data_IF_262970001742
#
_entry.id   IF_262970001742
#
_cell.length_a   1.000
_cell.length_b   1.000
_cell.length_c   1.000
_cell.angle_alpha   90.00
_cell.angle_beta   90.00
_cell.angle_gamma   90.00
#
_symmetry.space_group_name_H-M   'P 1'
#
loop_
_entity.id
_entity.type
_entity.pdbx_description
1 polymer ?
#
# COMPACT_ATOMS: atom_id res chain seq x y z
N UNK A 1 26.21 -58.44 28.18
CA UNK A 1 26.90 -57.31 29.61
C UNK A 1 26.52 -55.98 29.06
N UNK A 2 25.66 -55.01 29.89
CA UNK A 2 25.43 -53.98 29.61
C UNK A 2 26.03 -52.97 30.32
N UNK A 3 26.44 -51.99 30.39
CA UNK A 3 26.95 -51.38 30.65
C UNK A 3 26.37 -49.68 30.16
N UNK A 4 25.69 -49.51 31.30
CA UNK A 4 25.14 -48.00 31.27
C UNK A 4 26.25 -46.96 31.79
N UNK A 5 26.15 -45.85 31.40
CA UNK A 5 26.65 -44.87 32.05
C UNK A 5 25.48 -43.71 32.54
N UNK A 6 25.79 -42.89 33.49
CA UNK A 6 25.02 -42.14 34.03
C UNK A 6 25.07 -41.11 33.90
N UNK A 7 23.54 -40.17 34.04
CA UNK A 7 23.31 -38.85 33.57
C UNK A 7 23.68 -38.10 34.37
N UNK A 8 24.95 -36.85 34.31
CA UNK A 8 24.82 -35.95 35.36
C UNK A 8 24.13 -34.41 35.47
N UNK A 9 23.20 -34.65 36.59
CA UNK A 9 22.97 -33.88 36.92
C UNK A 9 23.67 -32.45 37.44
N UNK A 10 23.60 -31.40 36.93
CA UNK A 10 24.25 -29.79 37.07
C UNK A 10 23.80 -29.20 37.70
N UNK A 11 23.95 -29.10 39.14
CA UNK A 11 23.08 -28.08 40.45
C UNK A 11 23.12 -26.50 39.93
N UNK A 12 21.86 -25.64 39.80
CA UNK A 12 22.06 -24.28 40.19
C UNK A 12 22.56 -23.59 41.51
N UNK A 13 23.68 -23.59 41.51
CA UNK A 13 24.66 -22.36 42.30
C UNK A 13 25.98 -22.65 42.07
N UNK A 14 26.38 -21.26 41.80
CA UNK A 14 27.80 -20.71 41.62
C UNK A 14 28.09 -20.16 40.37
N UNK A 15 27.53 -18.73 40.03
CA UNK A 15 28.36 -17.98 39.56
C UNK A 15 28.12 -16.99 39.93
N UNK A 16 28.55 -16.26 41.04
CA UNK A 16 28.59 -14.50 41.72
C UNK A 16 30.34 -14.34 41.05
N UNK A 17 30.28 -13.07 40.63
CA UNK A 17 31.63 -11.95 40.51
C UNK A 17 32.41 -12.47 39.54
N UNK A 18 32.08 -11.60 38.49
CA UNK A 18 33.06 -10.64 37.78
C UNK A 18 32.70 -9.64 36.71
N UNK A 19 32.14 -8.65 37.15
CA UNK A 19 31.62 -7.74 36.49
C UNK A 19 32.90 -7.13 35.24
N UNK A 20 32.67 -7.38 34.08
CA UNK A 20 33.07 -6.49 33.06
C UNK A 20 31.80 -5.90 32.11
N UNK A 21 31.25 -4.86 32.25
CA UNK A 21 30.48 -4.64 31.57
C UNK A 21 30.99 -4.43 30.08
N UNK A 22 30.87 -5.29 29.12
CA UNK A 22 30.39 -4.73 27.36
C UNK A 22 28.88 -4.35 27.35
N UNK A 23 28.85 -2.56 27.25
CA UNK A 23 27.89 -1.75 26.51
C UNK A 23 27.42 -2.54 24.77
N UNK A 24 26.94 -3.09 24.59
CA UNK A 24 26.84 -3.99 23.41
C UNK A 24 26.02 -2.58 22.84
N UNK A 25 26.86 -1.61 22.33
CA UNK A 25 26.12 -0.73 21.58
C UNK A 25 25.20 -0.97 20.00
N UNK A 26 24.16 -1.09 20.02
CA UNK A 26 23.50 -1.16 19.01
C UNK A 26 23.50 -0.09 18.13
N UNK A 27 24.62 -0.38 17.19
CA UNK A 27 25.39 0.48 16.15
C UNK A 27 24.03 0.49 15.22
N UNK A 28 22.64 1.31 15.67
CA UNK A 28 21.80 1.88 14.37
C UNK A 28 22.44 2.33 13.00
N UNK A 29 22.16 1.28 12.52
CA UNK A 29 23.08 1.53 10.61
C UNK A 29 22.11 3.07 10.55
N UNK A 30 23.47 3.88 9.83
CA UNK A 30 22.39 5.19 9.79
C UNK A 30 21.56 4.52 8.34
N UNK A 31 20.63 5.11 8.32
CA UNK A 31 19.65 5.26 7.11
C UNK A 31 20.21 5.88 6.57
N UNK A 32 20.77 5.48 5.11
CA UNK A 32 21.26 5.70 3.78
C UNK A 32 20.77 7.20 3.32
N UNK A 33 20.47 7.99 3.90
CA UNK A 33 20.30 9.71 3.44
C UNK A 33 21.09 8.94 1.88
N UNK A 34 20.68 8.68 0.72
CA UNK A 34 21.57 8.55 -0.53
C UNK A 34 21.77 10.76 -0.37
N UNK A 35 22.93 10.78 -0.38
CA UNK A 35 23.43 12.39 -0.80
C UNK A 35 23.10 12.37 -2.22
N UNK A 36 22.35 13.60 -2.56
CA UNK A 36 22.31 13.85 -4.31
C UNK A 36 23.42 14.07 -4.77
N UNK A 37 24.27 12.92 -5.89
CA UNK A 37 25.39 12.78 -6.23
C UNK A 37 25.37 14.39 -6.95
N UNK A 38 26.13 15.89 -6.55
CA UNK A 38 26.05 16.65 -7.10
C UNK A 38 26.85 16.50 -8.70
N UNK A 39 25.75 15.73 -9.56
CA UNK A 39 26.51 15.92 -11.11
C UNK A 39 26.22 17.31 -11.44
N UNK A 40 27.61 17.71 -12.57
CA UNK A 40 27.72 19.35 -12.43
C UNK A 40 26.54 19.34 -13.47
N UNK A 41 25.90 20.34 -13.31
CA UNK A 41 24.52 21.26 -14.25
C UNK A 41 25.53 22.19 -15.24
N UNK A 42 25.28 20.95 -16.23
CA UNK A 42 25.42 21.26 -17.85
C UNK A 42 23.99 22.57 -17.59
N UNK A 43 24.46 23.28 -18.81
CA UNK A 43 23.76 24.49 -18.56
C UNK A 43 22.40 24.88 -19.92
N UNK A 44 21.87 23.66 -19.65
CA UNK A 44 20.97 23.35 -20.57
C UNK A 44 19.53 22.37 -19.44
N UNK A 45 18.59 22.52 -20.17
CA UNK A 45 17.37 21.88 -19.47
C UNK A 45 17.73 20.58 -19.99
N UNK A 46 17.28 19.69 -18.41
CA UNK A 46 17.61 18.42 -18.91
C UNK A 46 16.48 17.97 -19.28
N UNK A 47 17.09 16.61 -20.64
CA UNK A 47 15.87 16.16 -20.90
C UNK A 47 16.02 14.32 -20.65
N UNK A 48 14.94 13.82 -20.86
CA UNK A 48 14.58 12.65 -20.65
C UNK A 48 14.18 12.01 -21.81
N UNK A 49 14.18 10.72 -22.02
CA UNK A 49 13.60 9.91 -22.83
C UNK A 49 11.82 9.36 -22.26
N UNK A 50 11.81 9.13 -21.08
CA UNK A 50 10.46 8.75 -19.88
C UNK A 50 10.89 9.90 -18.98
N UNK A 51 9.78 10.55 -18.58
CA UNK A 51 9.36 11.06 -16.79
C UNK A 51 7.87 10.34 -16.21
N UNK A 52 8.46 9.87 -15.74
CA UNK A 52 6.94 9.64 -14.35
C UNK A 52 7.01 10.75 -13.59
N UNK A 53 5.74 11.49 -13.54
CA UNK A 53 5.44 11.92 -12.49
C UNK A 53 4.47 11.48 -11.57
N UNK A 54 4.98 12.06 -10.49
CA UNK A 54 4.30 11.15 -9.08
C UNK A 54 5.25 10.12 -8.32
N UNK A 55 5.80 10.15 -7.29
CA UNK A 55 7.00 9.10 -6.75
C UNK A 55 6.04 8.31 -6.05
N UNK A 56 4.64 7.91 -5.82
CA UNK A 56 4.14 7.25 -4.87
C UNK A 56 4.06 5.72 -5.61
N UNK A 57 3.19 4.50 -5.12
CA UNK A 57 3.19 3.02 -5.54
C UNK A 57 3.56 2.90 -6.91
N UNK A 58 2.69 3.23 -7.94
CA UNK A 58 2.42 3.23 -9.21
C UNK A 58 3.74 3.92 -9.75
N UNK A 59 3.80 4.45 -9.30
CA UNK A 59 5.07 5.76 -10.22
C UNK A 59 6.44 4.68 -9.73
N UNK A 60 6.70 4.87 -8.78
CA UNK A 60 7.90 4.15 -8.31
C UNK A 60 8.27 2.95 -8.80
N UNK A 61 6.95 1.99 -8.88
CA UNK A 61 6.79 0.57 -10.02
C UNK A 61 7.46 0.84 -11.26
N UNK A 62 6.33 1.81 -12.20
CA UNK A 62 6.69 2.02 -13.21
C UNK A 62 8.13 2.56 -13.07
N UNK A 63 8.91 3.26 -12.58
CA UNK A 63 10.28 3.61 -12.92
C UNK A 63 11.58 2.03 -12.37
N UNK A 64 11.27 2.27 -12.04
CA UNK A 64 11.68 -0.01 -11.96
C UNK A 64 11.80 -0.46 -12.95
N UNK A 65 10.48 -0.44 -13.77
CA UNK A 65 9.95 -1.44 -15.03
C UNK A 65 10.76 -0.58 -16.36
N UNK A 66 10.71 0.79 -16.03
CA UNK A 66 10.88 1.50 -17.27
C UNK A 66 12.75 1.76 -17.15
N UNK A 67 13.21 1.45 -16.12
CA UNK A 67 14.76 1.51 -16.40
C UNK A 67 15.11 -0.16 -16.46
N UNK A 68 14.66 -0.76 -16.44
CA UNK A 68 15.11 -2.09 -17.45
C UNK A 68 14.95 -1.81 -19.02
N UNK A 69 14.19 -1.09 -19.37
CA UNK A 69 13.92 -0.69 -21.03
C UNK A 69 14.84 0.58 -21.55
N UNK A 70 15.47 1.99 -20.84
CA UNK A 70 16.18 3.03 -21.04
C UNK A 70 17.00 3.19 -19.49
N UNK A 71 17.79 3.58 -20.18
CA UNK A 71 18.64 4.53 -19.33
C UNK A 71 18.19 6.09 -18.70
N UNK A 72 17.72 6.51 -19.75
CA UNK A 72 16.81 8.09 -19.74
C UNK A 72 15.76 8.41 -18.83
N UNK A 73 15.79 7.41 -17.84
CA UNK A 73 14.19 7.44 -17.21
C UNK A 73 14.71 8.97 -15.83
N UNK A 74 13.52 9.65 -15.62
CA UNK A 74 13.21 10.49 -14.36
C UNK A 74 11.93 9.92 -13.65
N UNK A 75 12.02 9.54 -12.56
CA UNK A 75 11.14 9.51 -11.57
C UNK A 75 10.75 11.17 -10.66
N UNK A 76 9.41 11.91 -10.74
CA UNK A 76 9.26 12.74 -10.37
C UNK A 76 8.19 12.91 -9.27
N UNK A 77 8.59 13.56 -7.92
CA UNK A 77 7.60 13.58 -7.53
C UNK A 77 8.27 14.46 -5.70
N UNK A 78 7.29 14.67 -4.96
CA UNK A 78 8.08 15.24 -3.53
C UNK A 78 8.37 14.19 -2.61
N UNK A 79 9.23 13.94 -1.78
CA UNK A 79 8.92 12.84 -0.61
C UNK A 79 7.41 12.96 0.36
N UNK A 80 7.76 12.08 1.15
CA UNK A 80 6.79 12.34 2.25
C UNK A 80 7.27 13.61 3.23
N UNK A 81 5.71 14.57 3.59
CA UNK A 81 6.05 15.90 4.14
C UNK A 81 6.79 15.39 5.87
N UNK A 82 7.44 15.95 6.49
CA UNK A 82 8.06 15.52 7.78
C UNK A 82 7.45 16.38 8.94
N UNK A 83 6.75 17.73 8.34
CA UNK A 83 5.31 18.17 8.75
C UNK A 83 4.27 18.02 8.31
N UNK A 84 3.03 17.13 7.95
CA UNK A 84 1.96 16.79 8.15
C UNK A 84 1.00 18.09 8.00
N UNK A 85 0.99 18.57 9.19
CA UNK A 85 0.05 19.43 9.90
C UNK A 85 -0.36 20.87 9.27
N UNK A 86 1.34 21.43 8.58
CA UNK A 86 1.76 22.31 8.11
C UNK A 86 1.99 22.28 6.85
N UNK A 87 2.00 21.20 5.82
CA UNK A 87 2.20 21.34 4.42
C UNK A 87 1.22 21.29 3.66
N UNK A 88 1.76 22.40 2.78
CA UNK A 88 0.95 22.66 1.80
C UNK A 88 1.10 22.36 0.26
N UNK A 89 1.58 21.51 0.00
CA UNK A 89 1.80 20.37 -1.56
C UNK A 89 0.83 19.48 -1.67
N UNK A 90 1.22 18.07 -2.55
CA UNK A 90 0.32 17.21 -2.30
C UNK A 90 0.51 16.18 -1.23
N UNK A 91 -0.52 15.32 -1.42
CA UNK A 91 -0.15 14.55 -0.26
C UNK A 91 -0.30 13.08 -0.98
N UNK A 92 0.20 11.66 -0.64
CA UNK A 92 0.33 10.48 -0.90
C UNK A 92 -0.33 10.02 -0.02
N UNK A 93 -1.00 8.32 -0.75
CA UNK A 93 -2.26 7.73 0.26
C UNK A 93 -1.24 6.36 1.03
N UNK A 94 0.38 6.50 0.62
CA UNK A 94 1.03 5.21 1.27
C UNK A 94 1.53 5.28 2.60
N UNK A 95 1.35 6.78 3.46
CA UNK A 95 2.32 7.51 4.75
C UNK A 95 1.51 6.88 5.65
N UNK A 96 1.61 5.13 5.89
CA UNK A 96 1.27 4.36 6.69
C UNK A 96 2.38 3.32 6.71
N UNK A 97 2.11 2.10 7.98
CA UNK A 97 3.04 1.46 7.85
C UNK A 97 2.64 -0.20 7.66
N UNK A 98 1.51 -0.25 7.27
CA UNK A 98 1.04 -1.50 6.56
C UNK A 98 -0.59 -1.54 5.70
N UNK A 99 0.01 -2.19 4.74
CA UNK A 99 -1.44 -2.29 3.81
C UNK A 99 -1.93 -3.98 3.20
N UNK A 100 -2.70 -4.05 3.82
CA UNK A 100 -3.41 -5.75 3.08
C UNK A 100 -2.95 -6.39 1.82
N UNK A 101 -2.59 -7.02 2.01
CA UNK A 101 -1.51 -8.00 0.53
C UNK A 101 -2.42 -9.43 1.08
N UNK A 102 -3.17 -9.98 -0.22
CA UNK A 102 -3.87 -10.77 -0.71
C UNK A 102 -3.94 -11.28 -1.89
N UNK A 103 -3.85 -12.63 -2.65
CA UNK A 103 -4.13 -12.84 -3.98
C UNK A 103 -5.77 -12.95 -3.96
N UNK A 104 -6.33 -13.73 -2.99
CA UNK A 104 -7.67 -14.10 -3.46
C UNK A 104 -8.54 -12.32 -2.87
N UNK A 105 -9.24 -12.42 -4.32
CA UNK A 105 -10.49 -11.40 -4.21
C UNK A 105 -11.47 -11.82 -5.00
N UNK A 106 -12.86 -11.31 -4.71
CA UNK A 106 -14.06 -11.85 -5.45
C UNK A 106 -14.13 -11.52 -7.13
N UNK A 107 -12.97 -10.59 -7.25
CA UNK A 107 -12.65 -10.07 -8.60
C UNK A 107 -11.18 -10.61 -9.38
N UNK A 108 -11.47 -11.14 -10.08
CA UNK A 108 -10.44 -12.25 -10.98
C UNK A 108 -9.03 -11.05 -11.63
N UNK A 109 -9.74 -10.07 -11.94
CA UNK A 109 -8.80 -8.84 -12.55
C UNK A 109 -7.98 -8.25 -11.48
N UNK A 110 -8.38 -7.81 -10.45
CA UNK A 110 -7.81 -7.30 -9.12
C UNK A 110 -6.53 -8.55 -8.52
N UNK A 111 -7.39 -10.08 -8.45
CA UNK A 111 -6.50 -11.01 -7.95
C UNK A 111 -5.56 -11.18 -9.00
N UNK A 112 -5.48 -11.23 -9.62
CA UNK A 112 -4.57 -11.22 -11.09
C UNK A 112 -3.22 -10.17 -10.97
N UNK A 113 -3.91 -9.18 -10.84
CA UNK A 113 -2.74 -7.92 -10.51
C UNK A 113 -2.63 -8.15 -9.26
N UNK A 114 -2.95 -8.23 -8.28
CA UNK A 114 -2.04 -8.88 -6.98
C UNK A 114 -1.12 -10.09 -6.98
N UNK A 115 -1.69 -11.25 -7.00
CA UNK A 115 -0.97 -12.32 -7.77
C UNK A 115 0.37 -11.44 -8.20
N UNK A 116 0.19 -11.40 -9.56
CA UNK A 116 1.79 -10.90 -10.45
C UNK A 116 2.50 -9.84 -9.96
N UNK A 117 2.18 -9.01 -8.85
CA UNK A 117 2.75 -8.55 -8.32
C UNK A 117 3.54 -8.75 -6.81
N UNK A 118 2.79 -9.75 -6.18
CA UNK A 118 3.06 -10.89 -4.65
C UNK A 118 4.44 -11.40 -5.41
N UNK A 119 4.08 -12.48 -6.46
CA UNK A 119 5.09 -12.82 -7.16
C UNK A 119 6.50 -12.44 -7.36
N UNK A 120 6.78 -11.50 -7.33
CA UNK A 120 7.72 -10.45 -7.46
C UNK A 120 8.59 -9.69 -6.13
N UNK A 121 7.60 -10.03 -5.44
CA UNK A 121 8.09 -9.23 -4.06
C UNK A 121 9.12 -9.80 -3.11
N UNK A 122 9.40 -11.18 -3.35
CA UNK A 122 10.07 -11.27 -2.47
C UNK A 122 11.76 -11.28 -3.73
N UNK A 123 11.64 -11.26 -4.58
CA UNK A 123 12.96 -10.63 -5.42
C UNK A 123 13.58 -8.82 -5.74
N UNK A 124 12.12 -8.63 -5.11
CA UNK A 124 12.30 -7.04 -5.21
C UNK A 124 13.25 -6.82 -3.52
N UNK A 125 12.79 -7.40 -2.57
CA UNK A 125 12.90 -7.43 -0.98
C UNK A 125 14.36 -7.99 -1.15
N UNK A 126 14.81 -8.92 -1.59
CA UNK A 126 16.00 -9.98 -1.75
C UNK A 126 17.15 -8.60 -2.33
N UNK A 127 16.65 -8.14 -3.88
CA UNK A 127 17.65 -7.24 -4.71
C UNK A 127 17.69 -6.06 -3.68
N UNK A 128 16.88 -5.91 -3.01
CA UNK A 128 16.91 -4.01 -2.60
C UNK A 128 17.73 -4.29 -1.21
N UNK A 129 17.20 -5.13 -0.42
CA UNK A 129 17.58 -5.37 0.86
C UNK A 129 16.84 -4.72 1.76
N UNK A 130 15.76 -4.83 1.43
CA UNK A 130 14.33 -3.62 2.28
C UNK A 130 13.24 -4.52 2.85
N UNK A 131 13.25 -4.86 3.67
CA UNK A 131 12.21 -6.12 3.99
C UNK A 131 10.71 -5.52 4.44
N UNK A 132 9.75 -5.42 3.29
CA UNK A 132 8.42 -4.67 3.30
C UNK A 132 7.30 -5.46 3.09
N UNK A 133 7.40 -6.95 3.06
CA UNK A 133 6.02 -8.05 2.54
C UNK A 133 6.22 -8.94 3.75
N UNK A 134 4.96 -9.02 4.54
CA UNK A 134 4.79 -9.77 5.72
C UNK A 134 3.93 -10.77 5.66
N UNK A 135 3.82 -12.03 5.87
CA UNK A 135 3.18 -13.04 5.21
C UNK A 135 2.82 -13.64 6.57
N UNK A 136 1.41 -13.11 6.75
CA UNK A 136 0.86 -13.67 8.28
C UNK A 136 -0.79 -13.81 7.95
N UNK A 137 -0.80 -14.13 6.86
CA UNK A 137 -2.31 -14.90 6.04
C UNK A 137 -3.00 -13.60 6.10
N UNK A 138 -4.18 -14.17 5.59
CA UNK A 138 -5.43 -13.55 5.22
C UNK A 138 -6.68 -14.38 5.53
N UNK A 139 -7.59 -13.42 5.90
CA UNK A 139 -8.97 -14.20 6.01
C UNK A 139 -9.99 -13.52 5.67
N UNK A 140 -11.53 -13.23 5.22
CA UNK A 140 -12.55 -12.63 5.17
C UNK A 140 -13.44 -13.39 5.92
N UNK A 141 -14.00 -12.49 6.69
CA UNK A 141 -15.36 -13.75 7.52
C UNK A 141 -16.57 -12.56 7.41
N UNK A 142 -17.88 -13.26 7.08
CA UNK A 142 -18.87 -12.90 7.14
C UNK A 142 -19.65 -13.66 7.92
N UNK A 143 -20.87 -13.05 8.53
CA UNK A 143 -21.87 -14.08 8.75
C UNK A 143 -23.03 -14.35 7.51
N UNK A 144 -22.98 -15.73 7.76
CA UNK A 144 -24.65 -16.54 7.05
C UNK A 144 -25.42 -15.83 6.19
N UNK A 145 -25.36 -15.82 5.25
CA UNK A 145 -26.53 -14.97 4.18
C UNK A 145 -26.23 -13.90 4.10
N UNK A 146 -24.61 -13.09 3.88
CA UNK A 146 -24.71 -11.52 3.73
C UNK A 146 -24.33 -12.29 2.68
N UNK A 147 -25.70 -11.37 1.64
CA UNK A 147 -25.28 -11.27 -0.07
C UNK A 147 -24.38 -10.03 -0.48
N UNK A 148 -23.63 -9.30 0.28
CA UNK A 148 -23.09 -8.44 -0.33
C UNK A 148 -21.33 -8.64 -1.38
N UNK A 149 -21.92 -7.96 -2.42
CA UNK A 149 -20.47 -8.48 -3.34
C UNK A 149 -18.70 -8.18 -3.01
N UNK A 150 -18.62 -7.02 -2.08
CA UNK A 150 -17.67 -7.68 -1.40
C UNK A 150 -17.44 -8.46 0.02
N UNK A 151 -17.83 -8.99 -0.24
CA UNK A 151 -17.81 -10.26 0.85
C UNK A 151 -18.27 -11.55 0.60
N UNK A 152 -17.94 -11.94 -1.05
CA UNK A 152 -18.82 -12.83 -1.90
C UNK A 152 -17.60 -13.93 -1.44
N UNK A 153 -17.61 -14.54 -0.66
CA UNK A 153 -16.72 -15.98 -0.70
C UNK A 153 -16.94 -17.66 -1.62
N UNK A 154 -17.62 -17.20 -2.04
CA UNK A 154 -18.21 -18.32 -3.25
C UNK A 154 -17.33 -17.85 -4.62
N UNK A 155 -17.23 -16.58 -4.68
CA UNK A 155 -16.24 -16.10 -5.89
C UNK A 155 -15.37 -16.08 -5.49
N UNK A 156 -14.73 -15.80 -4.18
CA UNK A 156 -13.38 -16.00 -4.04
C UNK A 156 -12.75 -17.28 -4.27
N UNK A 157 -13.54 -18.28 -3.83
CA UNK A 157 -13.13 -19.38 -3.99
C UNK A 157 -12.91 -20.07 -5.58
N UNK A 158 -13.75 -19.23 -6.43
CA UNK A 158 -13.68 -19.72 -7.78
C UNK A 158 -12.24 -19.28 -8.27
N UNK A 159 -12.15 -17.89 -8.22
CA UNK A 159 -10.76 -17.30 -7.95
C UNK A 159 -9.54 -17.92 -7.61
N UNK A 160 -9.88 -17.91 -6.59
CA UNK A 160 -8.43 -19.20 -6.33
C UNK A 160 -8.20 -20.08 -7.04
N UNK A 161 -9.30 -21.04 -7.18
CA UNK A 161 -9.15 -22.38 -7.95
C UNK A 161 -8.85 -21.67 -8.94
N UNK A 162 -8.82 -20.63 -10.05
CA UNK A 162 -8.64 -20.34 -11.44
C UNK A 162 -6.85 -19.64 -11.20
N UNK A 163 -6.67 -19.32 -10.32
CA UNK A 163 -5.06 -18.82 -9.78
C UNK A 163 -4.59 -19.81 -9.20
N UNK A 164 -4.58 -20.87 -9.19
CA UNK A 164 -4.04 -22.05 -8.24
C UNK A 164 -3.58 -21.54 -7.02
N UNK A 165 -4.42 -20.78 -6.34
CA UNK A 165 -4.07 -20.38 -4.64
C UNK A 165 -4.44 -21.07 -3.84
N UNK A 166 -3.82 -21.64 -3.15
CA UNK A 166 -4.37 -22.14 -1.83
C UNK A 166 -5.08 -21.36 -0.69
N UNK A 167 -6.49 -22.19 -0.46
CA UNK A 167 -7.44 -21.71 0.51
C UNK A 167 -7.94 -22.97 1.60
N UNK A 168 -7.98 -22.25 2.72
CA UNK A 168 -9.21 -22.79 3.46
C UNK A 168 -10.50 -22.23 4.11
N UNK A 169 -11.29 -23.48 3.78
CA UNK A 169 -12.69 -22.69 4.30
C UNK A 169 -12.47 -23.00 6.07
N UNK A 170 -12.89 -21.71 6.85
CA UNK A 170 -13.39 -22.12 8.20
C UNK A 170 -14.76 -21.95 8.49
N UNK A 171 -15.48 -22.70 9.09
CA UNK A 171 -16.81 -22.50 9.86
C UNK A 171 -16.85 -21.87 11.12
N UNK A 172 -17.67 -21.47 11.32
CA UNK A 172 -18.16 -20.62 12.82
C UNK A 172 -17.26 -21.32 13.92
N UNK A 173 -17.50 -22.77 14.48
CA UNK A 173 -16.76 -23.95 15.26
C UNK A 173 -14.98 -23.32 15.08
N UNK A 174 -14.90 -23.60 13.90
CA UNK A 174 -13.53 -23.72 13.45
C UNK A 174 -12.54 -21.98 13.96
N UNK A 175 -13.53 -21.10 13.47
CA UNK A 175 -12.94 -19.40 13.57
C UNK A 175 -13.26 -19.31 15.43
N UNK A 176 -14.40 -19.78 16.09
CA UNK A 176 -13.94 -19.93 17.15
C UNK A 176 -12.71 -20.25 18.13
N UNK A 177 -12.58 -21.69 17.84
CA UNK A 177 -11.62 -22.40 18.41
C UNK A 177 -10.30 -21.88 17.53
N UNK A 178 -10.02 -20.87 16.74
CA UNK A 178 -8.78 -20.71 16.29
C UNK A 178 -8.20 -19.32 16.83
N UNK A 179 -9.63 -18.33 16.74
CA UNK A 179 -9.03 -17.08 16.97
C UNK A 179 -10.23 -17.00 18.09
N UNK A 180 -10.03 -17.18 19.74
CA UNK A 180 -10.87 -17.34 20.62
C UNK A 180 -10.67 -15.74 21.34
N UNK A 181 -10.09 -14.55 20.80
CA UNK A 181 -10.02 -13.69 21.26
C UNK A 181 -10.59 -12.51 20.29
N UNK A 182 -11.16 -13.13 18.82
CA UNK A 182 -12.12 -12.38 18.31
C UNK A 182 -13.68 -12.64 18.53
N UNK A 183 -14.64 -11.34 18.90
CA UNK A 183 -16.17 -12.05 18.96
C UNK A 183 -16.57 -12.52 17.61
N UNK A 184 -16.89 -13.38 17.11
CA UNK A 184 -17.59 -13.85 15.77
C UNK A 184 -19.02 -13.74 16.02
N UNK A 185 -19.68 -12.67 14.90
CA UNK A 185 -21.35 -12.86 14.62
C UNK A 185 -21.62 -14.35 14.73
N UNK A 186 -22.25 -15.29 15.25
CA UNK A 186 -23.09 -16.13 15.38
C UNK A 186 -23.10 -16.57 13.60
N UNK A 187 -22.58 -17.68 12.97
CA UNK A 187 -22.69 -18.72 11.89
C UNK A 187 -22.10 -17.98 11.01
N UNK A 188 -20.96 -17.30 11.27
CA UNK A 188 -19.75 -16.57 10.57
C UNK A 188 -19.39 -17.65 9.86
N UNK A 189 -18.91 -17.92 8.60
CA UNK A 189 -17.38 -18.26 7.97
C UNK A 189 -16.50 -17.59 7.49
N UNK A 190 -15.79 -17.98 6.76
CA UNK A 190 -14.26 -17.65 6.42
C UNK A 190 -13.91 -18.16 5.22
N UNK A 191 -12.91 -17.42 4.39
CA UNK A 191 -12.11 -17.86 3.39
C UNK A 191 -10.58 -17.55 3.91
N UNK A 192 -9.49 -17.95 4.23
CA UNK A 192 -8.28 -18.21 5.01
C UNK A 192 -7.48 -18.20 3.53
N UNK A 193 -6.70 -17.30 3.27
CA UNK A 193 -5.39 -17.53 2.51
C UNK A 193 -4.04 -17.52 3.61
N UNK A 194 -3.39 -18.61 3.17
CA UNK A 194 -2.13 -18.36 4.50
C UNK A 194 -0.70 -18.16 3.94
N UNK A 195 -0.92 -18.27 2.66
CA UNK A 195 0.68 -17.81 1.95
C UNK A 195 0.48 -16.39 1.06
N UNK A 196 1.55 -15.76 1.09
CA UNK A 196 0.95 -14.96 0.24
C UNK A 196 0.15 -13.53 0.59
N UNK A 197 0.21 -13.86 1.73
CA UNK A 197 -1.16 -12.79 2.16
C UNK A 197 -0.85 -12.40 3.62
N UNK A 198 -0.92 -10.96 3.66
CA UNK A 198 -1.24 -10.69 5.12
C UNK A 198 -0.97 -9.13 4.83
N UNK A 199 0.59 -8.20 5.25
CA UNK A 199 0.65 -6.85 5.04
C UNK A 199 1.74 -7.09 4.42
N UNK A 200 1.84 -5.27 3.68
CA UNK A 200 3.16 -4.87 3.04
C UNK A 200 3.28 -3.35 3.74
N UNK A 201 4.65 -3.17 4.01
CA UNK A 201 4.99 -1.70 4.38
C UNK A 201 5.04 -0.74 2.87
N UNK A 202 4.05 -0.04 2.99
CA UNK A 202 4.00 0.70 1.58
C UNK A 202 5.28 1.78 0.94
N UNK A 203 5.45 2.33 2.74
CA UNK A 203 6.76 3.08 2.16
C UNK A 203 8.09 2.35 2.23
N UNK A 204 8.52 1.06 2.49
CA UNK A 204 9.18 0.23 2.18
C UNK A 204 9.69 -0.62 0.95
N UNK A 205 8.20 -0.62 0.54
CA UNK A 205 8.06 -1.05 -0.95
C UNK A 205 8.45 0.04 -2.26
N UNK A 206 7.83 1.28 -1.57
CA UNK A 206 8.50 2.65 -2.47
C UNK A 206 10.24 2.60 -2.57
N UNK A 207 11.05 2.84 -1.26
CA UNK A 207 12.07 3.03 -1.32
C UNK A 207 12.74 1.44 -1.99
N UNK A 208 12.19 0.67 -2.00
CA UNK A 208 13.27 -0.61 -2.59
C UNK A 208 12.98 -0.39 -4.22
N UNK A 209 11.98 -0.21 -4.38
CA UNK A 209 11.45 0.13 -6.26
C UNK A 209 12.47 0.91 -6.65
N UNK A 210 12.36 2.50 -6.04
CA UNK A 210 13.25 3.62 -5.86
C UNK A 210 14.64 2.94 -6.17
N UNK A 211 15.30 2.29 -4.72
CA UNK A 211 16.32 2.08 -5.14
C UNK A 211 16.81 1.40 -6.09
N UNK A 212 16.01 0.23 -6.65
CA UNK A 212 16.44 -0.48 -7.78
C UNK A 212 16.30 0.38 -8.85
N UNK A 213 15.32 1.43 -9.26
CA UNK A 213 15.40 2.25 -10.23
C UNK A 213 16.81 2.76 -10.75
N UNK A 214 17.11 3.38 -9.31
CA UNK A 214 18.58 3.93 -9.34
C UNK A 214 19.82 3.64 -9.30
N UNK A 215 20.06 2.25 -9.27
CA UNK A 215 20.81 1.70 -9.64
C UNK A 215 20.77 1.48 -11.13
N UNK A 216 19.27 1.41 -11.63
CA UNK A 216 19.79 1.51 -13.47
C UNK A 216 19.84 2.85 -14.00
N UNK A 217 20.24 3.76 -12.93
CA UNK A 217 19.95 4.90 -13.48
C UNK A 217 18.97 6.02 -13.60
N UNK A 218 17.92 5.76 -13.10
CA UNK A 218 16.56 6.11 -13.02
C UNK A 218 16.97 7.37 -12.20
N UNK A 219 17.27 8.59 -12.42
CA UNK A 219 16.91 9.70 -11.89
C UNK A 219 16.00 9.97 -10.83
N UNK A 220 16.16 10.33 -9.54
CA UNK A 220 14.62 10.49 -8.53
C UNK A 220 15.09 12.58 -8.89
N UNK A 221 14.12 12.86 -8.65
CA UNK A 221 13.78 14.30 -8.40
C UNK A 221 12.71 14.54 -7.44
N UNK A 222 13.13 15.01 -6.25
CA UNK A 222 11.94 15.57 -5.23
C UNK A 222 11.21 16.69 -5.35
N UNK A 223 10.68 16.49 -6.69
CA UNK A 223 9.74 18.23 -6.99
C UNK A 223 8.46 17.87 -7.38
N UNK A 224 7.63 18.79 -6.79
CA UNK A 224 6.12 19.02 -7.48
C UNK A 224 6.36 19.40 -9.04
N UNK A 225 5.95 18.55 -9.54
CA UNK A 225 5.40 18.77 -11.03
C UNK A 225 3.78 19.91 -11.09
N UNK A 226 4.30 21.26 -11.49
CA UNK A 226 3.03 21.85 -11.90
C UNK A 226 2.63 21.92 -13.21
N UNK A 227 3.09 21.37 -14.05
CA UNK A 227 2.57 22.05 -15.55
C UNK A 227 3.48 21.05 -16.55
N UNK A 228 2.49 20.10 -18.07
CA UNK A 228 3.12 19.97 -18.56
C UNK A 228 2.36 20.67 -19.91
N UNK A 229 3.69 20.95 -20.89
CA UNK A 229 3.51 21.64 -21.97
C UNK A 229 4.13 20.96 -22.97
N UNK A 230 3.24 20.54 -24.41
CA UNK A 230 4.29 20.24 -25.56
C UNK A 230 4.74 20.90 -26.45
N UNK A 231 5.84 20.55 -26.67
CA UNK A 231 6.68 21.56 -27.11
C UNK A 231 7.81 20.40 -28.22
N UNK A 232 7.07 21.00 -29.73
CA UNK A 232 7.68 19.81 -30.28
C UNK A 232 7.80 18.27 -30.12
N UNK A 233 8.13 17.77 -30.39
CA UNK A 233 8.70 16.67 -30.03
C UNK A 233 9.06 15.78 -28.91
N UNK A 234 8.89 16.92 -27.87
CA UNK A 234 9.14 16.68 -26.39
C UNK A 234 8.18 17.27 -25.49
N UNK A 235 8.28 16.64 -24.05
CA UNK A 235 7.08 17.19 -23.06
C UNK A 235 8.08 18.26 -22.24
N UNK A 236 7.98 19.62 -22.13
CA UNK A 236 8.13 20.31 -21.18
C UNK A 236 7.65 20.13 -19.77
N UNK A 237 8.36 20.42 -18.87
CA UNK A 237 7.44 19.75 -17.80
C UNK A 237 8.45 21.08 -16.66
N UNK A 238 6.84 21.71 -16.13
CA UNK A 238 7.33 22.48 -15.41
C UNK A 238 7.43 22.55 -13.65
N UNK A 239 8.35 22.29 -12.91
CA UNK A 239 8.80 22.30 -11.82
C UNK A 239 8.01 22.96 -10.35
N UNK A 240 7.93 23.23 -9.52
CA UNK A 240 7.51 24.01 -8.70
C UNK A 240 8.45 25.13 -7.91
N UNK A 241 9.98 24.78 -8.14
CA UNK A 241 11.34 25.29 -8.00
C UNK A 241 10.93 26.48 -8.93
N UNK A 242 10.49 26.24 -9.92
CA UNK A 242 10.68 27.43 -11.17
C UNK A 242 11.38 26.60 -12.09
N UNK A 243 11.84 25.79 -12.38
CA UNK A 243 12.57 24.70 -12.88
C UNK A 243 12.04 24.11 -14.22
N UNK A 244 12.98 23.43 -15.35
CA UNK A 244 11.82 22.86 -16.28
C UNK A 244 12.72 21.25 -16.80
N UNK A 245 11.88 20.90 -17.10
CA UNK A 245 12.40 19.49 -17.60
C UNK A 245 12.08 18.68 -18.80
N UNK A 246 12.69 18.38 -19.94
CA UNK A 246 11.88 17.47 -20.56
C UNK A 246 11.93 16.59 -21.05
N UNK A 247 10.86 15.77 -21.90
CA UNK A 247 10.80 14.00 -21.76
C UNK A 247 10.15 14.01 -23.25
N UNK A 248 10.26 12.96 -24.10
CA UNK A 248 9.78 12.58 -25.04
C UNK A 248 8.46 12.12 -24.56
N UNK A 249 8.30 11.43 -23.55
CA UNK A 249 6.82 10.78 -23.14
C UNK A 249 6.80 10.53 -21.86
N UNK A 250 5.92 11.74 -20.62
CA UNK A 250 5.02 11.59 -20.19
C UNK A 250 4.21 9.86 -19.48
N UNK A 251 4.62 9.83 -18.16
CA UNK A 251 3.52 8.73 -17.32
C UNK A 251 2.86 9.64 -15.81
N UNK A 252 1.62 9.97 -16.22
CA UNK A 252 1.16 10.47 -14.90
C UNK A 252 0.43 9.30 -13.82
N UNK A 253 1.35 9.57 -12.79
CA UNK A 253 0.97 8.57 -11.53
C UNK A 253 0.61 9.30 -10.04
N UNK A 254 -0.26 10.55 -10.22
CA UNK A 254 -0.33 11.38 -10.04
C UNK A 254 -1.42 11.41 -8.39
N UNK A 255 -2.10 9.68 -7.97
CA UNK A 255 -3.45 9.27 -7.59
C UNK A 255 -4.07 10.06 -7.38
N UNK A 256 -4.88 10.56 -5.85
CA UNK A 256 -5.81 11.36 -5.84
C UNK A 256 -5.70 12.57 -6.18
N UNK A 257 -4.32 13.37 -6.92
CA UNK A 257 -4.40 14.80 -7.37
C UNK A 257 -4.59 15.04 -8.30
N UNK A 258 -4.95 13.47 -9.61
CA UNK A 258 -4.89 13.30 -10.72
C UNK A 258 -5.53 14.77 -11.31
N UNK A 259 -6.65 14.63 -10.73
CA UNK A 259 -7.91 15.94 -11.35
C UNK A 259 -7.30 17.28 -10.95
N UNK A 260 -7.14 17.24 -9.80
CA UNK A 260 -6.84 18.61 -8.91
C UNK A 260 -5.50 19.39 -9.46
N UNK A 261 -4.60 18.40 -9.82
CA UNK A 261 -3.03 18.69 -10.54
C UNK A 261 -3.37 19.63 -11.87
N UNK A 262 -4.42 19.34 -12.30
CA UNK A 262 -4.46 20.33 -14.06
C UNK A 262 -3.20 19.80 -15.16
N UNK A 263 -2.28 18.48 -14.36
CA UNK A 263 -1.42 18.22 -15.76
C UNK A 263 -2.29 17.62 -17.05
N UNK A 264 -3.14 16.96 -16.81
CA UNK A 264 -4.27 16.09 -18.29
C UNK A 264 -4.94 17.69 -18.52
N UNK A 265 -5.58 17.44 -20.02
CA UNK A 265 -6.30 18.60 -20.88
C UNK A 265 -7.42 18.07 -20.71
N UNK A 266 -8.07 17.10 -20.06
CA UNK A 266 -9.48 16.90 -19.76
C UNK A 266 -9.05 15.73 -17.88
N UNK A 267 -10.65 16.60 -17.24
CA UNK A 267 -10.64 15.46 -16.04
C UNK A 267 -10.98 14.07 -16.24
N UNK A 268 -10.31 13.01 -15.37
CA UNK A 268 -10.80 11.50 -15.19
C UNK A 268 -12.38 11.54 -14.73
N UNK A 269 -12.47 10.51 -15.28
CA UNK A 269 -14.04 9.79 -14.19
C UNK A 269 -14.00 9.08 -13.24
N UNK A 270 -13.12 10.12 -12.06
CA UNK A 270 -12.61 9.61 -10.80
C UNK A 270 -13.19 10.41 -9.81
N UNK A 271 -13.73 9.79 -8.68
CA UNK A 271 -14.18 10.51 -7.56
C UNK A 271 -13.05 9.99 -6.13
N UNK A 272 -13.10 10.73 -5.53
CA UNK A 272 -12.03 11.08 -4.17
C UNK A 272 -12.37 10.52 -2.91
N UNK A 273 -12.36 9.44 -2.44
CA UNK A 273 -12.93 9.25 -1.47
C UNK A 273 -12.28 9.42 -0.11
N UNK A 274 -12.75 9.96 1.06
CA UNK A 274 -12.26 10.43 2.37
C UNK A 274 -12.04 9.55 3.07
N UNK A 275 -11.04 8.33 3.27
CA UNK A 275 -11.19 7.33 4.31
C UNK A 275 -10.05 7.39 5.39
N UNK A 276 -10.61 6.78 6.71
CA UNK A 276 -9.93 7.20 7.97
C UNK A 276 -9.53 6.00 7.96
N UNK A 277 -8.75 5.71 9.00
CA UNK A 277 -7.78 4.88 9.32
C UNK A 277 -7.58 4.98 11.03
N UNK A 278 -7.88 3.92 11.75
CA UNK A 278 -7.69 3.86 13.39
C UNK A 278 -6.53 3.27 13.95
N UNK A 279 -5.85 3.76 14.64
CA UNK A 279 -4.56 3.18 15.29
C UNK A 279 -4.76 3.31 16.54
N UNK A 280 -5.10 1.74 16.87
CA UNK A 280 -5.18 1.41 18.72
C UNK A 280 -3.84 1.15 19.36
N UNK A 281 -3.10 1.95 19.83
CA UNK A 281 -1.93 1.16 20.70
C UNK A 281 -2.63 0.46 21.76
N UNK A 282 -1.52 -1.07 21.49
CA UNK A 282 -1.77 -1.79 22.31
C UNK A 282 -0.62 -2.29 22.94
N UNK A 283 -0.32 -3.32 24.23
CA UNK A 283 0.82 -3.86 24.67
C UNK A 283 1.79 -4.69 23.48
N UNK A 284 2.94 -4.80 23.27
CA UNK A 284 3.79 -5.46 22.49
C UNK A 284 3.97 -6.87 22.83
N UNK A 285 3.14 -7.21 23.58
CA UNK A 285 2.83 -8.67 23.85
C UNK A 285 1.54 -9.60 24.63
N UNK A 286 0.74 -7.98 23.49
CA UNK A 286 -0.83 -8.25 24.08
C UNK A 286 -1.76 -9.84 23.68
N UNK A 287 -0.70 -10.87 23.27
CA UNK A 287 -0.72 -12.40 22.73
C UNK A 287 -1.96 -12.69 22.20
N UNK A 288 -2.19 -11.54 21.28
CA UNK A 288 -3.30 -11.43 19.86
C UNK A 288 -2.68 -11.35 18.78
N UNK A 289 -2.94 -13.14 18.47
CA UNK A 289 -2.59 -13.27 16.66
C UNK A 289 -3.14 -13.80 16.02
N UNK A 290 -3.67 -13.08 14.84
CA UNK A 290 -4.79 -13.49 13.79
C UNK A 290 -4.06 -12.99 12.42
N UNK A 291 -4.67 -13.48 11.52
CA UNK A 291 -4.17 -12.86 9.94
C UNK A 291 -4.54 -11.67 9.38
N UNK A 292 -4.43 -10.71 8.94
CA UNK A 292 -5.32 -9.49 8.62
C UNK A 292 -6.39 -10.15 7.55
N UNK A 293 -7.71 -8.89 8.59
CA UNK A 293 -8.96 -9.69 8.17
C UNK A 293 -10.07 -8.60 7.48
N UNK A 294 -10.57 -9.09 6.45
CA UNK A 294 -11.84 -8.22 6.46
C UNK A 294 -12.85 -9.13 6.71
N UNK A 295 -13.55 -8.11 7.83
CA UNK A 295 -14.53 -8.53 9.06
C UNK A 295 -16.02 -8.17 8.50
N UNK A 296 -17.04 -8.85 8.29
CA UNK A 296 -18.44 -7.98 8.63
C UNK A 296 -19.39 -8.40 9.80
N UNK A 297 -19.10 -7.71 10.52
CA UNK A 297 -19.52 -8.11 12.10
C UNK A 297 -21.33 -7.46 11.77
N UNK A 298 -22.41 -8.21 12.58
CA UNK A 298 -23.64 -7.41 12.50
C UNK A 298 -24.67 -7.59 12.92
N UNK A 299 -24.12 -8.19 14.14
CA UNK A 299 -25.05 -8.27 15.75
C UNK A 299 -24.36 -7.53 17.04
N UNK A 300 -23.52 -6.46 16.11
CA UNK A 300 -23.44 -5.02 17.11
C UNK A 300 -24.21 -4.53 17.64
N UNK A 301 -23.81 -3.36 18.02
CA UNK A 301 -24.67 -1.99 18.07
C UNK A 301 -24.92 -1.48 16.51
N UNK A 302 -23.67 -1.70 16.00
CA UNK A 302 -23.60 -1.11 14.14
C UNK A 302 -23.34 -1.91 13.78
N UNK A 303 -23.72 -2.43 12.51
CA UNK A 303 -22.85 -3.21 11.33
C UNK A 303 -21.46 -2.22 11.56
N UNK A 304 -20.27 -3.38 11.61
CA UNK A 304 -19.01 -3.40 11.15
C UNK A 304 -18.79 -4.05 10.05
N UNK A 305 -18.27 -3.07 8.78
CA UNK A 305 -17.84 -3.79 7.52
C UNK A 305 -16.51 -3.38 7.35
N UNK A 306 -15.57 -3.95 7.68
CA UNK A 306 -14.24 -3.29 7.85
C UNK A 306 -12.90 -4.48 7.62
N UNK A 307 -11.72 -3.57 7.48
CA UNK A 307 -10.28 -4.23 7.42
C UNK A 307 -9.86 -4.16 9.64
N UNK A 308 -9.51 -5.31 9.30
CA UNK A 308 -8.66 -5.55 11.15
C UNK A 308 -7.52 -5.52 10.60
N UNK A 309 -5.99 -5.20 11.03
CA UNK A 309 -4.80 -5.86 11.13
C UNK A 309 -4.47 -5.57 12.15
N UNK A 310 -3.44 -6.92 12.50
CA UNK A 310 -3.28 -7.72 13.70
C UNK A 310 -1.97 -6.62 14.28
N UNK A 311 -2.07 -7.02 15.63
CA UNK A 311 -0.55 -6.13 16.24
C UNK A 311 0.58 -5.69 15.26
N UNK A 312 0.89 -4.83 14.85
CA UNK A 312 2.09 -4.58 13.72
C UNK A 312 2.75 -3.10 14.91
N UNK A 313 4.57 -3.54 14.78
CA UNK A 313 5.19 -2.66 15.53
C UNK A 313 5.18 -1.31 14.33
N UNK A 314 4.50 0.03 14.31
CA UNK A 314 5.34 0.98 13.84
C UNK A 314 6.92 1.63 13.92
N UNK A 315 7.13 2.31 13.37
CA UNK A 315 8.39 3.19 12.85
C UNK A 315 9.10 4.27 14.39
N UNK A 316 7.65 4.46 15.59
CA UNK A 316 7.69 4.80 15.85
C UNK A 316 7.78 4.00 17.88
N UNK A 317 8.38 2.75 17.25
CA UNK A 317 8.16 1.61 18.07
C UNK A 317 7.32 1.10 19.25
N UNK A 318 6.06 1.72 18.64
CA UNK A 318 4.76 0.84 19.26
C UNK A 318 3.99 0.10 18.62
N UNK A 319 3.35 -0.51 19.18
CA UNK A 319 2.56 -1.60 18.22
C UNK A 319 1.02 -1.35 18.69
N UNK A 320 0.87 -1.55 17.29
CA UNK A 320 -1.03 -0.84 16.88
C UNK A 320 -1.97 -2.20 16.20
N UNK A 321 -3.20 -2.13 16.72
CA UNK A 321 -4.06 -2.31 16.12
C UNK A 321 -4.48 -1.70 14.84
N UNK A 322 -4.90 -1.80 13.87
CA UNK A 322 -5.09 -0.99 12.91
C UNK A 322 -6.96 -1.14 12.52
N UNK A 323 -7.88 -0.50 12.30
CA UNK A 323 -9.00 -0.50 12.16
C UNK A 323 -9.47 0.61 11.06
N UNK A 324 -10.58 -0.21 10.03
CA UNK A 324 -10.41 1.01 8.98
C UNK A 324 -11.93 0.41 8.81
N UNK A 325 -13.16 1.10 8.35
CA UNK A 325 -14.47 0.72 7.84
C UNK A 325 -14.45 1.33 6.64
N UNK A 326 -16.05 0.83 5.87
CA UNK A 326 -16.66 1.42 4.67
C UNK A 326 -17.05 2.77 4.78
N UNK A 327 -17.06 3.65 5.57
CA UNK A 327 -17.07 5.09 5.59
C UNK A 327 -16.35 5.80 5.00
N UNK A 328 -16.47 7.02 4.64
CA UNK A 328 -16.05 7.67 3.44
C UNK A 328 -16.54 9.11 3.51
N UNK A 329 -17.33 9.47 4.08
CA UNK A 329 -18.43 10.94 4.50
C UNK A 329 -19.34 11.12 3.56
N UNK A 330 -20.19 11.72 3.75
CA UNK A 330 -21.59 12.58 2.59
C UNK A 330 -21.34 12.38 1.61
N UNK A 331 -19.41 13.18 0.98
CA UNK A 331 -19.71 13.78 -0.22
C UNK A 331 -17.74 13.05 -0.80
N UNK A 332 -17.72 13.40 -1.81
CA UNK A 332 -16.20 13.04 -2.36
C UNK A 332 -15.54 14.14 -1.93
N UNK A 333 -14.29 14.37 -2.40
CA UNK A 333 -13.59 15.43 -1.89
C UNK A 333 -12.70 16.00 -3.50
N UNK A 334 -13.14 17.49 -3.70
CA UNK A 334 -12.68 18.02 -4.72
C UNK A 334 -11.90 18.95 -4.30
N UNK A 335 -11.25 18.66 -5.66
CA UNK A 335 -9.82 20.15 -5.65
C UNK A 335 -8.95 20.05 -4.54
N UNK A 336 -7.57 20.70 -5.20
CA UNK A 336 -6.42 20.81 -4.44
C UNK A 336 -7.08 20.80 -2.76
N UNK A 337 -7.23 21.84 -2.55
CA UNK A 337 -7.39 22.54 -0.99
C UNK A 337 -8.24 21.60 -0.40
N UNK A 338 -9.03 20.96 -0.82
CA UNK A 338 -10.07 20.07 0.30
C UNK A 338 -9.05 18.61 0.40
N UNK A 339 -8.78 18.06 -0.65
CA UNK A 339 -7.91 17.27 -0.48
C UNK A 339 -6.48 17.24 0.64
N UNK A 340 -5.97 18.11 0.15
CA UNK A 340 -5.16 19.01 1.36
C UNK A 340 -5.70 19.05 2.54
N UNK A 341 -6.84 19.66 3.09
CA UNK A 341 -7.30 19.91 3.91
C UNK A 341 -7.47 18.62 4.99
N UNK A 342 -8.34 17.86 4.48
CA UNK A 342 -8.68 15.93 4.58
C UNK A 342 -7.10 15.21 4.94
N UNK A 343 -5.83 15.89 4.49
CA UNK A 343 -4.56 15.28 4.70
C UNK A 343 -3.85 15.59 5.61
N UNK A 344 -5.16 16.68 6.38
CA UNK A 344 -3.79 17.39 7.31
C UNK A 344 -4.73 16.95 8.74
N UNK A 345 -6.02 16.57 8.16
CA UNK A 345 -7.17 16.52 9.31
C UNK A 345 -7.11 15.33 10.54
N UNK A 346 -7.74 14.91 10.93
CA UNK A 346 -7.56 13.70 12.00
C UNK A 346 -8.74 12.70 11.98
N UNK A 347 -9.29 12.93 10.55
CA UNK A 347 -10.44 12.15 9.69
C UNK A 347 -11.90 12.39 10.04
N UNK A 348 -12.88 11.80 10.07
CA UNK A 348 -13.80 12.06 10.31
C UNK A 348 -14.26 12.11 12.17
N UNK A 349 -14.25 13.23 12.72
CA UNK A 349 -14.48 12.71 14.11
C UNK A 349 -15.96 12.50 14.58
N UNK A 350 -17.32 12.78 13.88
CA UNK A 350 -18.30 12.36 14.33
C UNK A 350 -18.24 10.73 14.28
N UNK A 351 -17.14 10.22 13.21
CA UNK A 351 -17.60 8.72 13.25
C UNK A 351 -16.30 7.73 14.21
N UNK A 352 -15.47 8.69 14.91
CA UNK A 352 -14.15 7.95 15.74
C UNK A 352 -14.88 6.97 16.60
N UNK A 353 -16.37 7.59 17.34
CA UNK A 353 -16.43 6.61 18.25
C UNK A 353 -17.68 5.56 17.56
N UNK A 354 -17.58 5.15 16.05
CA UNK A 354 -18.38 4.32 16.10
C UNK A 354 -16.94 2.95 15.86
N UNK A 355 -16.08 3.22 15.09
CA UNK A 355 -14.56 2.16 14.94
C UNK A 355 -14.01 2.34 16.32
N UNK A 356 -13.68 2.73 17.23
CA UNK A 356 -13.79 2.11 18.65
C UNK A 356 -14.88 1.23 19.35
N UNK A 357 -16.07 1.67 18.99
CA UNK A 357 -16.76 0.60 19.70
C UNK A 357 -16.96 -0.40 18.80
N UNK A 358 -16.78 -0.20 17.59
CA UNK A 358 -16.85 -2.10 16.34
C UNK A 358 -15.27 -2.42 17.03
N UNK A 359 -14.10 -1.87 17.19
CA UNK A 359 -13.11 -3.02 17.52
C UNK A 359 -13.17 -3.54 19.29
N UNK A 360 -13.91 -2.85 19.88
CA UNK A 360 -14.22 -2.96 21.48
C UNK A 360 -15.98 -4.39 21.18
N UNK A 361 -16.05 -4.17 20.21
CA UNK A 361 -17.07 -5.22 20.44
C UNK A 361 -16.33 -6.51 18.96
N UNK A 362 -15.27 -6.18 18.63
CA UNK A 362 -14.60 -7.28 17.78
C UNK A 362 -13.59 -7.75 19.09
N UNK A 363 -13.34 -7.09 19.94
CA UNK A 363 -12.49 -7.64 20.70
C UNK A 363 -12.58 -7.52 22.56
N UNK A 364 -13.51 -7.95 22.65
CA UNK A 364 -13.72 -7.36 23.99
C UNK A 364 -13.11 -7.73 25.15
N UNK A 365 -11.97 -8.10 24.43
CA UNK A 365 -10.93 -8.01 26.13
C UNK A 365 -9.78 -7.39 25.66
N UNK A 366 -9.93 -6.97 24.65
CA UNK A 366 -8.28 -6.03 24.14
C UNK A 366 -8.19 -4.39 25.03
N UNK A 367 -6.87 -4.58 25.70
CA UNK A 367 -6.87 -2.81 26.32
C UNK A 367 -6.12 -2.19 25.29
N UNK A 368 -6.97 -1.35 25.13
CA UNK A 368 -6.46 0.29 24.38
C UNK A 368 -5.58 1.45 25.01
N UNK A 369 -4.48 1.37 25.07
CA UNK A 369 -3.70 2.52 25.56
C UNK A 369 -3.70 3.58 25.27
N UNK A 370 -3.63 3.46 23.89
CA UNK A 370 -4.13 4.92 23.31
C UNK A 370 -4.81 5.02 21.81
N UNK A 371 -5.83 5.83 21.02
CA UNK A 371 -5.98 5.67 20.07
C UNK A 371 -5.91 7.25 18.96
N UNK A 372 -5.01 6.80 17.35
CA UNK A 372 -4.90 7.72 16.93
C UNK A 372 -5.82 7.42 15.47
N UNK A 373 -5.89 8.38 15.13
CA UNK A 373 -6.79 8.90 13.75
C UNK A 373 -5.78 9.26 12.20
N UNK A 374 -6.25 8.59 11.38
CA UNK A 374 -5.14 9.27 10.45
C UNK A 374 -5.89 9.34 9.34
N UNK A 375 -5.74 10.52 8.40
CA UNK A 375 -6.78 9.93 7.29
C UNK A 375 -5.91 9.69 6.24
N UNK A 376 -6.83 8.94 5.12
CA UNK A 376 -6.52 8.62 4.10
C UNK A 376 -7.46 9.10 2.89
N UNK A 377 -6.79 9.06 1.36
CA UNK A 377 -7.44 9.06 0.48
C UNK A 377 -7.64 7.84 -0.64
N UNK A 378 -8.75 7.44 -1.02
CA UNK A 378 -9.10 6.52 -1.89
C UNK A 378 -9.60 6.96 -3.42
N UNK A 379 -8.17 7.07 -4.28
CA UNK A 379 -9.08 7.33 -6.08
C UNK A 379 -10.11 5.93 -6.39
N UNK A 380 -10.66 6.31 -6.64
CA UNK A 380 -11.62 5.16 -7.19
C UNK A 380 -11.87 5.81 -8.89
N UNK A 381 -11.62 4.95 -9.70
CA UNK A 381 -12.42 5.04 -11.21
C UNK A 381 -13.89 4.42 -11.22
N UNK A 382 -14.54 4.95 -12.14
CA UNK A 382 -16.00 4.47 -12.57
C UNK A 382 -15.47 2.88 -13.43
N UNK A 383 -14.52 2.77 -14.08
CA UNK A 383 -14.21 1.49 -14.38
C UNK A 383 -14.29 0.24 -13.10
N UNK A 384 -13.81 1.18 -11.84
CA UNK A 384 -13.46 -0.05 -10.66
C UNK A 384 -12.08 -0.36 -10.89
N UNK A 385 -11.71 -0.21 -11.99
CA UNK A 385 -10.33 -0.91 -12.46
C UNK A 385 -9.11 0.53 -12.11
N UNK A 386 -7.78 0.78 -12.21
CA UNK A 386 -6.74 1.46 -12.51
C UNK A 386 -7.45 1.78 -13.55
N UNK A 387 -7.24 3.08 -14.22
CA UNK A 387 -7.07 3.78 -15.67
C UNK A 387 -5.71 3.27 -15.93
N UNK A 388 -5.08 2.65 -16.77
CA UNK A 388 -3.16 2.36 -17.58
C UNK A 388 -3.98 2.73 -18.86
N UNK A 389 -3.45 3.70 -19.48
CA UNK A 389 -3.99 4.09 -20.56
C UNK A 389 -2.79 5.59 -21.50
N UNK A 390 -2.72 5.65 -22.73
CA UNK A 390 -2.49 6.61 -23.77
C UNK A 390 -3.62 7.44 -23.65
N UNK A 391 -3.61 8.66 -22.61
CA UNK A 391 -4.64 9.74 -23.10
C UNK A 391 -4.18 11.26 -24.35
N UNK A 392 -2.72 10.46 -24.89
CA UNK A 392 -2.12 11.65 -25.94
C UNK A 392 -0.95 10.47 -26.39
N UNK A 393 -0.87 11.27 -27.46
CA UNK A 393 1.05 10.55 -27.97
C UNK A 393 1.89 10.52 -27.32
N UNK A 394 1.58 11.03 -26.63
CA UNK A 394 3.14 11.03 -25.49
C UNK A 394 3.04 11.55 -24.02
N UNK A 395 1.80 11.45 -23.58
CA UNK A 395 1.24 11.29 -22.28
C UNK A 395 0.22 10.36 -22.37
N UNK A 396 0.93 9.36 -21.30
CA UNK A 396 0.17 7.76 -20.35
C UNK A 396 -0.62 8.02 -18.93
N UNK A 397 -0.88 7.31 -18.52
CA UNK A 397 -1.62 7.48 -16.93
C UNK A 397 -1.85 6.00 -16.41
N UNK A 398 -1.14 6.36 -15.00
CA UNK A 398 -1.40 5.22 -14.63
C UNK A 398 -2.18 5.43 -12.74
N UNK A 399 -3.28 5.44 -12.82
CA UNK A 399 -3.89 5.77 -11.76
C UNK A 399 -5.42 5.26 -11.32
N UNK A 400 -5.70 5.32 -9.97
CA UNK A 400 -7.26 4.75 -9.53
C UNK A 400 -7.00 3.49 -8.95
N UNK A 401 -6.39 3.69 -7.78
CA UNK A 401 -5.80 2.06 -7.05
C UNK A 401 -7.63 1.51 -6.59
N UNK A 402 -8.77 1.97 -6.37
CA UNK A 402 -10.07 1.73 -6.05
C UNK A 402 -9.77 0.95 -4.52
N UNK A 403 -8.87 1.01 -3.20
CA UNK A 403 -8.64 0.75 -2.08
C UNK A 403 -7.85 -0.16 -2.13
N UNK A 404 -7.89 -1.43 -3.34
CA UNK A 404 -6.50 -2.32 -4.14
C UNK A 404 -5.70 -1.65 -4.38
N UNK A 405 -4.98 -0.68 -4.62
CA UNK A 405 -3.82 -0.62 -5.10
C UNK A 405 -2.24 -0.87 -4.91
N UNK A 406 -2.55 -1.34 -3.59
CA UNK A 406 -1.40 -1.78 -2.61
C UNK A 406 -0.33 -2.80 -3.33
N UNK A 407 -1.53 -3.66 -2.55
CA UNK A 407 -0.96 -4.99 -2.87
C UNK A 407 -0.83 -5.42 -4.63
N UNK A 408 -1.70 -4.59 -5.76
CA UNK A 408 -1.81 -5.00 -7.22
C UNK A 408 -0.56 -3.75 -7.68
N UNK A 409 0.64 -3.01 -7.17
CA UNK A 409 1.05 -1.89 -7.23
C UNK A 409 2.34 -1.95 -8.69
N UNK A 410 3.00 -3.25 -8.11
CA UNK A 410 4.10 -3.29 -8.98
C UNK A 410 3.60 -4.02 -10.18
N UNK A 411 2.44 -4.73 -10.57
CA UNK A 411 1.75 -4.99 -11.47
C UNK A 411 1.41 -3.90 -12.13
N UNK A 412 0.62 -3.29 -11.96
CA UNK A 412 0.21 -2.00 -12.76
C UNK A 412 0.83 -0.99 -13.21
N UNK A 413 1.98 -0.81 -12.65
CA UNK A 413 3.29 -0.07 -12.82
C UNK A 413 4.32 -0.55 -13.78
N UNK A 414 4.49 -2.17 -14.15
CA UNK A 414 4.82 -2.98 -15.17
C UNK A 414 3.76 -2.49 -16.47
N UNK A 415 2.69 -2.79 -16.65
CA UNK A 415 1.89 -2.33 -17.30
C UNK A 415 1.76 -1.16 -17.76
N UNK A 416 2.10 0.24 -17.13
CA UNK A 416 2.35 1.25 -17.41
C UNK A 416 3.66 1.53 -18.06
N UNK A 417 4.32 0.90 -17.64
CA UNK A 417 6.15 1.02 -18.02
C UNK A 417 5.67 0.50 -19.53
N UNK A 418 5.67 -0.56 -19.80
CA UNK A 418 5.21 -1.42 -21.15
C UNK A 418 4.79 -0.25 -21.85
N UNK A 419 3.58 -0.04 -21.64
CA UNK A 419 2.84 1.06 -22.15
C UNK A 419 3.35 2.09 -23.04
N UNK A 420 3.95 2.92 -21.76
CA UNK A 420 4.47 4.10 -22.19
C UNK A 420 5.75 3.85 -22.92
N UNK A 421 6.52 2.30 -22.93
CA UNK A 421 7.98 2.56 -23.64
C UNK A 421 7.22 2.13 -25.12
N UNK A 422 6.23 1.24 -25.30
CA UNK A 422 6.08 0.57 -26.63
C UNK A 422 5.29 0.60 -27.65
N UNK A 423 3.83 1.68 -27.04
CA UNK A 423 2.77 1.77 -27.61
C UNK A 423 2.13 0.07 -27.76
N UNK A 424 1.96 -0.58 -26.59
CA UNK A 424 1.13 -1.54 -27.21
C UNK A 424 0.60 -2.76 -25.80
N UNK A 425 -0.17 -3.23 -25.44
CA UNK A 425 -0.47 -3.79 -24.06
C UNK A 425 0.31 -5.13 -23.78
N UNK A 426 0.39 -4.78 -22.85
CA UNK A 426 1.80 -6.16 -22.21
C UNK A 426 1.44 -7.27 -21.56
N UNK A 427 -0.14 -7.47 -21.23
CA UNK A 427 -0.69 -8.05 -19.94
C UNK A 427 -2.18 -8.92 -20.74
N UNK A 428 -1.97 -9.96 -20.41
CA UNK A 428 -3.45 -10.91 -20.55
C UNK A 428 -4.69 -10.58 -20.06
N UNK A 429 -4.69 -9.39 -19.13
CA UNK A 429 -5.65 -9.00 -19.28
C UNK A 429 -6.22 -7.90 -19.97
N UNK A 430 -7.73 -7.94 -20.20
CA UNK A 430 -8.47 -7.35 -21.58
C UNK A 430 -8.01 -5.62 -20.96
N UNK A 431 -7.46 -4.55 -21.87
CA UNK A 431 -6.78 -3.49 -21.98
C UNK A 431 -8.29 -2.57 -21.99
N UNK A 432 -9.25 -3.11 -22.68
CA UNK A 432 -10.72 -1.99 -22.25
C UNK A 432 -10.74 -2.03 -20.73
N UNK A 433 -10.71 -2.95 -19.85
CA UNK A 433 -10.83 -2.78 -18.31
C UNK A 433 -10.34 -1.15 -17.95
N UNK A 434 -9.15 -1.07 -18.78
CA UNK A 434 -8.24 -0.03 -17.59
C UNK A 434 -8.42 1.26 -18.55
N UNK A 435 -8.97 1.15 -19.79
CA UNK A 435 -9.18 2.31 -20.95
C UNK A 435 -9.61 3.64 -19.68
N UNK A 436 -8.74 4.63 -19.78
CA UNK A 436 -9.60 6.31 -19.49
C UNK A 436 -10.94 6.41 -19.81
N UNK A 437 -11.53 6.48 -18.76
CA UNK A 437 -12.74 7.64 -18.74
C UNK A 437 -12.57 9.30 -18.26
N UNK A 438 -13.44 9.37 -18.93
CA UNK A 438 -13.17 11.23 -18.96
C UNK A 438 -14.73 11.48 -18.35
N UNK A 439 -14.48 12.71 -17.85
CA UNK A 439 -15.49 12.96 -16.69
C UNK A 439 -15.75 14.84 -17.51
#
# INVERSE_FOLDING_TARGET
MNRKSPIRTVNRRDFISTGVGLAASMSMAPVLQANPSQDEAGNGPQSFEFAIIGAGLFGSAAARHLSKLSDSVALIGPGEPSDRKNHQGVFASHYDTSRLIRVVDPDLVWATLAKRSIDRYDDIERRSGLDFKHDIGYMMVTPGGLGADWFNLPAMREVASDLGVGIEDLDDATLNERFPYLDFTPGSSAVYQEQDAGYLNPRMLIQAQQALASEQRTRLIREEVLQLKKRGQQIEIGLRSGGTLHANRVLVATGAYTNSSKLLHQPLDMKIRAAMIMASEVAPDAGIRYPATLYAKTDGAEDFWGLLMPPITYVNGRTYVKTMDGYYGPEPLNGFDELGAWSRSNGHQDHHHVLRRALQEVFPSLEVLSTQFQPCLIADTNSHYPYVDMVDDRIGIVVGGNGKGAKSSDEIGRIGAQMIAADNWSSSLPQAVFAAQFS
#
